data_IF_290781793384
#
_entry.id   IF_290781793384
#
_cell.length_a   1.000
_cell.length_b   1.000
_cell.length_c   1.000
_cell.angle_alpha   90.00
_cell.angle_beta   90.00
_cell.angle_gamma   90.00
#
_symmetry.space_group_name_H-M   'P 1'
#
loop_
_entity.id
_entity.type
_entity.pdbx_description
1 polymer ?
#
# COMPACT_ATOMS: atom_id res chain seq x y z
N UNK A 1 9.38 -6.67 -6.59
CA UNK A 1 9.85 -5.90 -5.45
C UNK A 1 10.66 -5.03 -5.59
N UNK A 2 10.92 -4.22 -5.07
CA UNK A 2 11.82 -3.08 -5.02
C UNK A 2 12.37 -3.00 -3.59
N UNK A 3 13.98 -2.82 -3.17
CA UNK A 3 14.58 -2.35 -1.99
C UNK A 3 14.06 -0.64 -1.61
N UNK A 4 14.37 -0.34 -0.72
CA UNK A 4 14.25 0.80 0.24
C UNK A 4 15.00 1.73 -0.47
N UNK A 5 16.26 1.35 -1.36
CA UNK A 5 17.20 2.13 -1.95
C UNK A 5 16.53 2.45 -3.15
N UNK A 6 16.20 1.65 -3.85
CA UNK A 6 15.12 2.08 -5.52
C UNK A 6 14.51 2.66 -5.07
N UNK A 7 13.43 2.12 -4.32
CA UNK A 7 12.18 2.63 -3.93
C UNK A 7 12.91 4.34 -3.71
N UNK A 8 13.66 4.86 -2.82
CA UNK A 8 14.28 6.36 -2.68
C UNK A 8 14.27 6.85 -3.95
N UNK A 9 15.14 5.92 -4.97
CA UNK A 9 15.59 6.69 -6.25
C UNK A 9 14.08 6.79 -6.94
N UNK A 10 13.25 5.93 -7.10
CA UNK A 10 12.39 6.04 -8.19
C UNK A 10 11.61 6.97 -7.50
N UNK A 11 11.49 7.82 -6.21
CA UNK A 11 10.55 8.41 -5.61
C UNK A 11 11.07 9.71 -5.62
N UNK A 12 12.19 9.87 -5.47
CA UNK A 12 13.62 11.02 -5.97
C UNK A 12 13.78 11.77 -4.59
N UNK A 13 13.24 10.92 -3.08
CA UNK A 13 13.91 10.56 -2.11
C UNK A 13 14.76 10.17 -1.32
N UNK A 14 15.28 10.10 -0.12
CA UNK A 14 16.42 9.32 0.69
C UNK A 14 15.64 8.19 1.51
N UNK A 15 16.65 7.23 1.65
CA UNK A 15 16.13 5.91 2.19
C UNK A 15 15.40 6.04 3.91
N UNK A 16 15.95 7.46 4.48
CA UNK A 16 15.53 7.63 4.94
C UNK A 16 14.20 8.48 5.58
N UNK A 17 13.43 9.11 4.67
CA UNK A 17 12.29 9.61 4.34
C UNK A 17 11.49 8.82 4.20
N UNK A 18 11.89 6.99 3.17
CA UNK A 18 11.02 5.89 2.71
C UNK A 18 11.30 5.52 3.89
N UNK A 19 12.31 4.87 5.20
CA UNK A 19 11.80 4.22 6.33
C UNK A 19 10.81 4.88 7.07
N UNK A 20 10.85 6.31 7.09
CA UNK A 20 9.81 7.16 7.79
C UNK A 20 8.45 6.88 7.20
N UNK A 21 8.06 6.81 5.93
CA UNK A 21 7.05 6.57 5.23
C UNK A 21 6.63 5.17 5.25
N UNK A 22 7.37 4.14 5.53
CA UNK A 22 6.60 2.55 6.04
C UNK A 22 6.38 2.80 7.36
N UNK A 23 7.18 3.48 8.63
CA UNK A 23 6.57 3.74 9.77
C UNK A 23 4.78 4.30 9.65
N UNK A 24 4.86 5.18 9.16
CA UNK A 24 3.54 6.13 8.97
C UNK A 24 2.36 5.21 7.90
N UNK A 25 2.93 4.28 7.73
CA UNK A 25 1.94 3.63 7.03
C UNK A 25 1.59 4.33 5.54
N UNK A 26 2.97 5.07 4.96
CA UNK A 26 2.38 5.87 3.96
C UNK A 26 2.78 5.05 2.58
N UNK A 27 4.03 4.11 2.95
CA UNK A 27 4.70 3.10 2.55
C UNK A 27 4.34 1.65 2.85
N UNK A 28 4.28 1.09 1.37
CA UNK A 28 4.02 -0.75 1.85
C UNK A 28 5.71 -1.15 1.82
N UNK A 29 6.11 -1.24 3.48
CA UNK A 29 7.01 -2.16 3.05
C UNK A 29 6.58 -3.33 3.80
N UNK A 30 7.20 -4.39 3.31
CA UNK A 30 7.14 -6.00 3.28
C UNK A 30 8.67 -6.06 4.20
N UNK A 31 8.52 -6.63 5.27
CA UNK A 31 9.90 -7.44 6.12
C UNK A 31 10.24 -8.46 5.35
N UNK A 32 11.38 -8.74 5.43
CA UNK A 32 11.77 -9.51 4.61
C UNK A 32 12.98 -9.98 5.39
N UNK A 33 13.35 -11.56 5.73
CA UNK A 33 13.87 -12.40 6.30
C UNK A 33 15.70 -12.36 6.51
N UNK A 34 16.10 -11.55 5.86
CA UNK A 34 17.56 -11.12 5.57
C UNK A 34 18.24 -9.85 5.86
N UNK A 35 17.08 -9.11 6.40
CA UNK A 35 17.38 -7.39 6.76
C UNK A 35 16.45 -6.52 5.33
N UNK A 36 15.58 -5.31 5.99
CA UNK A 36 15.53 -4.44 5.47
C UNK A 36 13.77 -4.53 5.10
N UNK A 37 13.08 -3.96 3.96
CA UNK A 37 12.25 -3.88 3.59
C UNK A 37 11.91 -4.29 2.13
N UNK A 38 11.07 -4.90 1.55
CA UNK A 38 10.63 -4.80 0.05
C UNK A 38 9.58 -4.50 -0.12
N UNK A 39 9.26 -3.67 -1.18
CA UNK A 39 8.15 -2.71 -1.21
C UNK A 39 8.05 -2.85 -2.87
N UNK A 40 6.55 -2.71 -2.94
CA UNK A 40 5.86 -3.46 -4.81
C UNK A 40 5.98 -2.25 -5.28
N UNK A 41 6.59 -2.01 -6.50
CA UNK A 41 7.00 -1.18 -7.16
C UNK A 41 5.62 -0.34 -8.05
N UNK A 42 4.55 -1.19 -8.10
CA UNK A 42 3.46 -0.64 -8.89
C UNK A 42 2.69 0.55 -7.35
N UNK A 43 3.28 0.64 -6.17
CA UNK A 43 2.61 1.41 -5.15
C UNK A 43 3.28 3.12 -5.38
N UNK A 44 4.18 3.45 -6.12
CA UNK A 44 4.36 4.48 -6.37
C UNK A 44 3.70 4.92 -7.74
N UNK A 45 2.61 4.27 -8.21
CA UNK A 45 1.67 4.72 -9.34
C UNK A 45 0.74 5.74 -8.81
N UNK A 46 0.74 7.13 -9.51
CA UNK A 46 -0.25 8.19 -9.06
C UNK A 46 -1.87 7.41 -8.74
N UNK A 47 -2.27 6.66 -9.24
CA UNK A 47 -3.55 5.95 -8.63
C UNK A 47 -3.49 5.63 -7.45
N UNK A 48 -2.53 5.07 -6.72
CA UNK A 48 -2.85 3.97 -5.84
C UNK A 48 -1.79 4.96 -4.59
N UNK A 49 -0.93 5.47 -5.19
CA UNK A 49 0.17 6.12 -4.07
C UNK A 49 -0.41 7.12 -3.40
N UNK A 50 -1.31 7.79 -3.22
CA UNK A 50 -1.81 8.87 -2.22
C UNK A 50 -3.04 8.16 -1.60
N UNK A 51 -3.51 7.33 -2.18
CA UNK A 51 -4.86 6.12 -1.15
C UNK A 51 -4.00 5.36 -0.47
N UNK A 52 -2.63 4.68 0.22
CA UNK A 52 -2.02 4.20 1.08
C UNK A 52 -2.31 4.47 2.14
N UNK A 53 -1.73 5.46 2.34
CA UNK A 53 -1.88 6.39 4.05
C UNK A 53 -3.08 6.34 4.15
N UNK A 54 -4.53 7.16 3.58
CA UNK A 54 -5.79 6.90 3.87
C UNK A 54 -6.12 5.00 4.57
N UNK A 55 -6.13 4.57 3.33
CA UNK A 55 -6.32 3.29 3.43
C UNK A 55 -5.29 2.38 4.85
N UNK A 56 -4.24 2.27 4.98
CA UNK A 56 -3.80 1.98 6.45
C UNK A 56 -4.24 2.91 7.85
N UNK A 57 -4.84 3.90 7.68
CA UNK A 57 -5.26 4.64 8.93
C UNK A 57 -6.75 3.69 8.81
N UNK A 58 -7.29 3.44 7.55
CA UNK A 58 -9.06 2.43 7.70
C UNK A 58 -8.80 1.36 8.35
N UNK A 59 -7.79 0.62 7.80
CA UNK A 59 -7.32 -0.48 8.44
C UNK A 59 -6.71 -1.03 9.87
N UNK A 60 -6.55 0.40 10.22
CA UNK A 60 -5.74 0.36 11.53
C UNK A 60 -4.41 -0.11 11.90
N UNK A 61 -3.67 -0.08 10.75
CA UNK A 61 -2.53 -0.63 10.79
C UNK A 61 -1.80 -0.09 9.77
N UNK A 62 0.17 -0.47 10.25
CA UNK A 62 1.11 -0.44 9.06
C UNK A 62 1.81 -1.15 8.69
N UNK A 63 1.08 -2.37 9.41
CA UNK A 63 1.84 -3.68 8.55
C UNK A 63 2.11 -4.59 7.24
N UNK A 64 2.76 -3.89 6.72
CA UNK A 64 3.55 -4.21 5.22
C UNK A 64 2.48 -5.64 5.05
N UNK A 65 2.49 -6.41 5.59
CA UNK A 65 2.09 -7.50 4.79
C UNK A 65 0.54 -7.50 4.78
N UNK A 66 -0.36 -7.18 5.83
CA UNK A 66 -1.70 -6.99 6.28
C UNK A 66 -1.83 -5.56 4.69
N UNK A 67 -1.12 -4.81 4.78
CA UNK A 67 -1.83 -3.70 3.47
C UNK A 67 -1.84 -4.03 1.93
N UNK A 68 -0.59 -5.19 1.88
CA UNK A 68 -0.35 -5.69 0.65
C UNK A 68 -1.17 -6.82 0.64
N UNK A 69 -1.63 -7.22 1.66
CA UNK A 69 -2.92 -8.89 1.48
C UNK A 69 -4.27 -8.03 1.23
N UNK A 70 -4.77 -7.09 1.44
CA UNK A 70 -5.41 -6.43 1.24
C UNK A 70 -5.57 -5.48 -0.36
N UNK A 71 -4.73 -5.25 -0.73
CA UNK A 71 -4.51 -4.37 -2.21
C UNK A 71 -4.69 -5.70 -3.05
N UNK A 72 -4.01 -6.52 -2.61
CA UNK A 72 -3.67 -8.07 -4.24
C UNK A 72 -4.95 -8.99 -3.81
N UNK A 73 -5.56 -8.95 -2.48
CA UNK A 73 -6.83 -10.37 -2.67
C UNK A 73 -8.21 -9.50 -3.13
N UNK A 74 -8.76 -10.69 -4.01
CA UNK A 74 -9.79 -10.67 -4.58
C UNK A 74 -11.27 -9.85 -3.18
N UNK A 75 -11.74 -9.06 -3.64
CA UNK A 75 -12.72 -8.71 -2.72
C UNK A 75 -14.11 -8.56 -3.30
N UNK A 76 -15.16 -9.39 -2.57
CA UNK A 76 -16.30 -9.56 -3.17
C UNK A 76 -17.41 -8.33 -3.29
N UNK A 77 -17.18 -7.19 -2.61
CA UNK A 77 -18.02 -6.21 -2.83
C UNK A 77 -17.29 -5.05 -4.11
N UNK A 78 -16.55 -5.63 -5.00
CA UNK A 78 -15.40 -5.17 -6.36
C UNK A 78 -16.03 -6.42 -7.27
N UNK A 79 -16.87 -6.97 -6.81
CA UNK A 79 -17.01 -8.01 -8.16
C UNK A 79 -15.87 -9.03 -8.32
N UNK A 80 -15.30 -9.23 -7.21
CA UNK A 80 -13.86 -10.67 -7.08
C UNK A 80 -12.54 -9.99 -7.80
N UNK A 81 -12.92 -8.21 -8.02
CA UNK A 81 -11.31 -7.53 -8.51
C UNK A 81 -10.86 -7.43 -6.98
N UNK A 82 -9.65 -7.08 -7.11
CA UNK A 82 -8.29 -6.35 -6.09
C UNK A 82 -8.71 -5.21 -5.78
N UNK A 83 -8.86 -4.58 -4.95
CA UNK A 83 -8.34 -3.31 -4.44
C UNK A 83 -7.50 -2.51 -5.84
N UNK A 84 -6.24 -3.45 -5.40
CA UNK A 84 -5.93 -2.62 -6.44
C UNK A 84 -6.08 -2.14 -8.29
N UNK A 85 -6.65 -3.83 -8.35
CA UNK A 85 -7.12 -3.51 -9.68
C UNK A 85 -8.52 -2.76 -9.89
N UNK A 86 -9.21 -2.56 -8.71
CA UNK A 86 -10.27 -1.78 -8.85
C UNK A 86 -9.88 0.03 -8.99
N UNK A 87 -8.93 0.21 -8.20
CA UNK A 87 -8.17 1.55 -8.36
C UNK A 87 -7.80 1.58 -9.66
N UNK A 88 -7.26 0.75 -10.51
CA UNK A 88 -6.25 1.30 -11.96
C UNK A 88 -7.07 1.26 -12.61
N UNK A 89 -8.60 0.23 -12.91
CA UNK A 89 -9.94 0.58 -13.45
C UNK A 89 -10.54 2.16 -13.46
N UNK A 90 -10.51 2.53 -12.24
CA UNK A 90 -10.84 3.94 -12.47
C UNK A 90 -12.09 3.60 -11.02
N UNK A 91 -12.18 2.74 -10.38
CA UNK A 91 -13.49 2.78 -8.80
C UNK A 91 -12.28 3.98 -7.85
N UNK A 92 -13.43 4.36 -7.38
CA UNK A 92 -13.05 5.57 -6.75
C UNK A 92 -12.18 5.37 -5.65
N UNK A 93 -11.34 6.14 -5.03
CA UNK A 93 -10.29 5.79 -3.89
C UNK A 93 -11.30 5.84 -2.83
N UNK A 94 -12.53 6.34 -2.41
CA UNK A 94 -12.89 6.82 -0.98
C UNK A 94 -13.65 4.89 -0.77
N UNK A 95 -14.54 4.49 -2.29
CA UNK A 95 -14.98 3.03 -1.68
C UNK A 95 -13.83 2.26 -1.23
N UNK A 96 -12.46 2.37 -1.93
CA UNK A 96 -11.45 1.53 -1.18
C UNK A 96 -11.08 1.44 -0.13
N UNK A 97 -11.30 2.87 0.71
CA UNK A 97 -11.36 3.27 1.95
C UNK A 97 -12.05 2.78 2.89
N UNK A 98 -13.45 2.76 2.72
CA UNK A 98 -14.92 2.46 3.28
C UNK A 98 -14.61 0.85 3.30
N UNK A 99 -14.21 0.00 2.38
CA UNK A 99 -13.69 -1.27 2.70
C UNK A 99 -12.80 -1.33 3.54
N UNK A 100 -11.35 -1.20 3.07
CA UNK A 100 -10.60 -0.90 4.44
C UNK A 100 -11.41 -0.68 5.71
N UNK A 101 -12.29 0.39 6.00
CA UNK A 101 -12.30 0.53 7.15
C UNK A 101 -13.72 -0.68 7.84
N UNK A 102 -14.13 -1.42 6.95
CA UNK A 102 -15.31 -2.57 6.76
C UNK A 102 -14.46 -3.84 7.72
N UNK A 103 -13.00 -3.82 7.34
CA UNK A 103 -12.00 -4.87 7.86
C UNK A 103 -11.03 -4.84 8.49
N UNK A 104 -11.13 -3.64 9.00
CA UNK A 104 -10.55 -3.08 10.32
C UNK A 104 -10.63 -2.58 11.77
N UNK A 105 -12.29 -3.53 11.63
CA UNK A 105 -12.94 -3.47 12.79
C UNK A 105 -13.66 -5.10 12.88
#
# INVERSE_FOLDING_TARGET
MITTDEAAALSGTTRVTMNAWIKSGRCIGVSHLRRGYKLPRWQFESFIFPVIAPMAAALASTDGWQLLAFLESPHPALDGQSPRTALEQGTPAQRVIDLATAEGH
#
